data_IF_397992128290
#
_entry.id   IF_397992128290
#
_cell.length_a   1.000
_cell.length_b   1.000
_cell.length_c   1.000
_cell.angle_alpha   90.00
_cell.angle_beta   90.00
_cell.angle_gamma   90.00
#
_symmetry.space_group_name_H-M   'P 1'
#
loop_
_entity.id
_entity.type
_entity.pdbx_description
1 polymer ?
#
# COMPACT_ATOMS: atom_id res chain seq x y z
N UNK A 1 -17.61 10.99 11.32
CA UNK A 1 -16.89 10.20 12.45
C UNK A 1 -15.53 10.11 12.61
N UNK A 2 -15.22 10.87 13.77
CA UNK A 2 -13.63 10.86 14.08
C UNK A 2 -12.63 9.64 13.76
N UNK A 3 -11.83 10.06 13.07
CA UNK A 3 -10.58 8.65 12.62
C UNK A 3 -10.28 8.35 13.95
N UNK A 4 -9.57 7.09 13.85
CA UNK A 4 -8.76 6.78 15.18
C UNK A 4 -8.11 5.55 14.65
N UNK A 5 -6.97 5.33 14.69
CA UNK A 5 -5.92 5.10 14.01
C UNK A 5 -6.21 3.85 15.01
N UNK A 6 -6.19 2.60 13.81
CA UNK A 6 -6.23 0.97 14.04
C UNK A 6 -4.71 0.49 13.56
N UNK A 7 -4.43 -0.27 14.26
CA UNK A 7 -2.88 -1.69 13.94
C UNK A 7 -3.06 -2.35 13.05
N UNK A 8 -3.97 -2.34 12.27
CA UNK A 8 -4.71 -3.29 11.32
C UNK A 8 -5.75 -2.81 10.26
N UNK A 9 -5.70 -3.47 9.34
CA UNK A 9 -7.38 -3.24 8.38
C UNK A 9 -7.39 -3.92 7.37
N UNK A 10 -8.93 -4.34 7.56
CA UNK A 10 -9.27 -5.45 6.39
C UNK A 10 -9.58 -4.81 5.36
N UNK A 11 -9.94 -5.60 4.27
CA UNK A 11 -10.42 -5.10 2.37
C UNK A 11 -11.45 -4.33 2.83
N UNK A 12 -12.63 -4.46 3.73
CA UNK A 12 -13.91 -3.58 3.70
C UNK A 12 -13.12 -2.17 3.86
N UNK A 13 -12.57 -2.04 5.11
CA UNK A 13 -11.61 -1.13 5.46
C UNK A 13 -10.70 -0.22 4.60
N UNK A 14 -10.10 -1.03 3.93
CA UNK A 14 -9.44 -0.69 2.79
C UNK A 14 -10.29 0.17 1.26
N UNK A 15 -11.20 -0.48 1.61
CA UNK A 15 -12.52 -0.27 0.42
C UNK A 15 -13.07 1.09 0.65
N UNK A 16 -13.41 1.06 1.79
CA UNK A 16 -13.83 2.58 2.54
C UNK A 16 -12.91 3.25 2.56
N UNK A 17 -11.41 3.70 2.90
CA UNK A 17 -10.65 4.27 1.84
C UNK A 17 -10.65 4.77 1.13
N UNK A 18 -10.66 3.83 0.15
CA UNK A 18 -11.15 4.28 -1.72
C UNK A 18 -12.30 5.11 -1.54
N UNK A 19 -13.49 4.80 -0.83
CA UNK A 19 -14.45 5.78 -1.20
C UNK A 19 -14.43 7.22 -0.35
N UNK A 20 -13.48 7.50 0.37
CA UNK A 20 -13.34 8.46 1.53
C UNK A 20 -13.84 8.17 2.45
N UNK A 21 -14.55 7.71 3.18
CA UNK A 21 -15.35 7.06 4.13
C UNK A 21 -14.41 7.04 5.26
N UNK A 22 -13.12 6.84 5.31
CA UNK A 22 -11.89 6.39 6.10
C UNK A 22 -11.25 7.67 7.02
N UNK A 23 -11.11 8.22 6.63
CA UNK A 23 -10.30 9.29 6.41
C UNK A 23 -11.11 10.67 6.12
N UNK A 24 -11.70 10.85 6.16
CA UNK A 24 -13.36 11.59 5.20
C UNK A 24 -12.78 12.18 4.13
N UNK A 25 -13.73 13.26 3.49
CA UNK A 25 -13.46 13.41 2.28
C UNK A 25 -12.93 14.44 2.02
N UNK A 26 -11.79 15.05 2.68
CA UNK A 26 -10.89 16.34 1.69
C UNK A 26 -9.29 15.50 2.36
N UNK A 27 -9.11 14.03 2.63
CA UNK A 27 -7.92 13.44 2.72
C UNK A 27 -7.58 12.79 1.60
N UNK A 28 -6.41 11.73 1.73
CA UNK A 28 -5.60 10.59 0.62
C UNK A 28 -6.41 9.61 0.66
N UNK A 29 -6.91 9.04 -0.39
CA UNK A 29 -7.41 7.73 -0.87
C UNK A 29 -6.50 6.69 -1.23
N UNK A 30 -6.94 5.41 -0.86
CA UNK A 30 -6.40 4.48 -1.50
C UNK A 30 -6.99 4.49 -3.40
N UNK A 31 -6.46 3.69 -4.60
CA UNK A 31 -7.16 3.51 -5.36
C UNK A 31 -8.39 2.72 -5.49
N UNK A 32 -8.87 2.21 -6.04
CA UNK A 32 -10.37 1.62 -6.36
C UNK A 32 -9.90 0.17 -7.17
N UNK A 33 -10.99 -0.64 -6.91
CA UNK A 33 -11.02 -1.96 -7.61
C UNK A 33 -9.52 -2.35 -8.08
N UNK A 34 -9.34 -2.66 -9.30
CA UNK A 34 -7.90 -3.26 -9.75
C UNK A 34 -6.52 -2.35 -9.41
N UNK A 35 -6.75 -1.18 -9.30
CA UNK A 35 -5.43 -0.33 -8.92
C UNK A 35 -5.52 -1.04 -7.29
N UNK A 36 -6.23 -1.26 -6.59
CA UNK A 36 -5.89 -1.90 -5.26
C UNK A 36 -4.81 -2.71 -4.81
N UNK A 37 -3.90 -2.64 -4.64
CA UNK A 37 -2.54 -3.73 -4.93
C UNK A 37 -2.49 -4.41 -3.44
N UNK A 38 -3.41 -4.51 -2.60
CA UNK A 38 -3.22 -5.45 -1.53
C UNK A 38 -4.62 -5.41 -0.76
N UNK A 39 -4.68 -6.60 -0.46
CA UNK A 39 -6.09 -6.98 0.85
C UNK A 39 -5.92 -6.93 2.32
N UNK A 40 -5.10 -6.60 2.93
CA UNK A 40 -5.16 -6.31 4.27
C UNK A 40 -3.70 -5.45 4.59
N UNK A 41 -3.50 -4.54 5.77
CA UNK A 41 -2.30 -3.92 6.27
C UNK A 41 -2.77 -4.62 7.20
N UNK A 42 -1.74 -5.49 7.98
CA UNK A 42 -1.09 -6.70 8.69
C UNK A 42 -1.25 -6.22 10.32
N UNK A 43 0.11 -5.42 10.03
CA UNK A 43 0.16 -4.27 11.07
C UNK A 43 1.01 -3.04 10.60
N UNK A 44 0.59 -2.24 11.67
CA UNK A 44 0.79 -0.34 11.14
C UNK A 44 0.83 0.01 12.33
N UNK A 45 2.26 0.70 12.83
CA UNK A 45 2.50 1.50 13.83
C UNK A 45 3.87 2.24 13.54
N UNK A 46 3.80 2.94 14.93
CA UNK A 46 5.29 4.25 14.66
C UNK A 46 6.36 3.48 15.48
N UNK A 47 6.33 2.59 15.85
CA UNK A 47 7.21 2.51 17.20
C UNK A 47 8.31 1.26 16.61
N UNK A 48 8.12 0.85 15.48
CA UNK A 48 8.71 -0.68 15.07
C UNK A 48 8.93 -0.74 14.10
N UNK A 49 10.00 -1.44 13.43
CA UNK A 49 10.63 -1.13 12.23
C UNK A 49 12.32 -1.28 12.46
N UNK A 50 13.02 -1.62 11.13
CA UNK A 50 14.44 -1.14 11.15
C UNK A 50 14.62 0.27 11.86
N UNK A 51 14.33 1.24 11.56
CA UNK A 51 14.72 2.44 12.20
C UNK A 51 13.85 2.82 13.77
N UNK A 52 12.86 2.32 14.04
CA UNK A 52 11.99 2.85 14.87
C UNK A 52 11.52 3.80 14.89
N UNK A 53 10.91 4.10 13.95
CA UNK A 53 10.24 5.07 13.34
C UNK A 53 8.80 4.31 13.10
N UNK A 54 8.31 3.00 12.65
CA UNK A 54 7.17 3.00 12.15
C UNK A 54 7.48 2.01 11.17
N UNK A 55 6.79 0.87 11.10
CA UNK A 55 6.23 -0.61 10.26
C UNK A 55 5.10 -0.57 9.64
N UNK A 56 4.95 -1.35 8.88
CA UNK A 56 4.12 -1.35 7.85
C UNK A 56 4.33 -2.51 7.07
N UNK A 57 3.26 -3.52 6.79
CA UNK A 57 3.17 -5.32 7.01
C UNK A 57 1.73 -5.16 5.82
N UNK A 58 2.10 -5.62 5.20
CA UNK A 58 0.49 -5.68 4.47
C UNK A 58 0.15 -6.48 3.33
N UNK A 59 -0.35 -7.45 2.85
CA UNK A 59 -0.26 -8.39 1.95
C UNK A 59 -1.45 -8.62 0.81
N UNK A 60 -1.46 -9.01 -0.27
CA UNK A 60 -1.73 -9.20 -1.30
C UNK A 60 -2.03 -11.21 -1.74
N UNK A 61 -3.30 -11.67 -1.59
CA UNK A 61 -3.96 -13.00 -2.33
C UNK A 61 -3.34 -12.97 -3.41
N UNK A 62 -2.84 -14.09 -4.10
CA UNK A 62 -2.21 -14.28 -4.98
C UNK A 62 -3.50 -15.73 -5.61
N UNK A 63 -4.24 -15.21 -6.68
CA UNK A 63 -5.43 -15.88 -7.53
C UNK A 63 -4.96 -16.09 -8.77
N UNK A 64 -4.61 -16.84 -9.77
CA UNK A 64 -4.67 -17.53 -10.70
C UNK A 64 -5.79 -16.21 -11.69
N UNK A 65 -6.86 -15.67 -11.29
CA UNK A 65 -7.62 -14.57 -11.86
C UNK A 65 -7.54 -13.35 -11.75
N UNK A 66 -6.24 -12.96 -11.19
CA UNK A 66 -6.11 -11.57 -11.16
C UNK A 66 -5.66 -11.12 -12.57
N UNK A 67 -6.29 -9.99 -12.97
CA UNK A 67 -6.56 -9.22 -14.26
C UNK A 67 -4.80 -8.89 -14.65
N UNK A 68 -3.71 -9.31 -14.04
CA UNK A 68 -2.71 -8.35 -14.40
C UNK A 68 -1.88 -10.22 -15.28
N UNK A 69 -2.58 -10.97 -14.73
CA UNK A 69 -2.03 -12.27 -15.32
C UNK A 69 -2.25 -12.67 -17.11
N UNK A 70 -3.75 -12.38 -17.02
CA UNK A 70 -4.24 -12.65 -18.67
C UNK A 70 -3.82 -11.47 -19.39
N UNK A 71 -2.46 -10.56 -18.95
CA UNK A 71 -2.11 -9.14 -20.04
C UNK A 71 -1.08 -8.93 -19.72
N UNK A 72 -0.05 -9.46 -19.01
CA UNK A 72 1.33 -9.85 -18.57
C UNK A 72 1.91 -11.08 -18.35
N UNK A 73 2.30 -11.79 -19.02
CA UNK A 73 2.01 -11.89 -20.76
C UNK A 73 1.09 -12.74 -21.06
N UNK A 74 1.07 -12.77 -22.50
CA UNK A 74 0.23 -13.83 -23.01
C UNK A 74 0.94 -15.20 -22.69
N UNK A 75 0.55 -15.98 -22.40
CA UNK A 75 1.00 -17.36 -21.82
C UNK A 75 2.51 -17.46 -21.63
N UNK A 76 2.31 -16.16 -20.74
CA UNK A 76 3.77 -16.45 -19.76
C UNK A 76 3.19 -14.82 -19.02
N UNK A 77 2.40 -15.85 -17.55
CA UNK A 77 1.91 -14.52 -16.99
C UNK A 77 2.66 -14.45 -15.53
N UNK A 78 2.33 -13.62 -15.28
CA UNK A 78 4.03 -12.63 -14.05
C UNK A 78 3.40 -11.77 -13.79
N UNK A 79 3.47 -11.18 -12.28
CA UNK A 79 2.92 -9.89 -12.08
C UNK A 79 3.76 -8.48 -12.09
N UNK A 80 3.48 -7.70 -12.87
CA UNK A 80 4.23 -6.24 -13.34
C UNK A 80 5.33 -5.94 -11.48
N UNK A 81 6.17 -6.34 -12.02
CA UNK A 81 6.67 -5.48 -10.72
C UNK A 81 6.85 -4.01 -10.20
N UNK A 82 6.56 -3.28 -11.60
CA UNK A 82 5.58 -1.95 -11.26
C UNK A 82 4.38 -1.96 -10.05
N UNK A 83 3.60 -2.89 -10.27
CA UNK A 83 2.44 -2.84 -9.36
C UNK A 83 2.88 -3.25 -7.97
N UNK A 84 3.66 -3.89 -7.76
CA UNK A 84 4.27 -4.05 -5.99
C UNK A 84 4.87 -2.62 -5.98
N UNK A 85 5.71 -2.09 -6.59
CA UNK A 85 6.45 -0.37 -6.21
C UNK A 85 4.99 0.51 -6.08
N UNK A 86 3.75 0.14 -6.63
CA UNK A 86 2.86 0.44 -6.55
C UNK A 86 2.26 0.50 -5.47
N UNK A 87 2.21 -0.52 -4.81
CA UNK A 87 1.66 -1.13 -3.86
C UNK A 87 2.51 -0.30 -2.42
N UNK A 88 3.27 -0.21 -2.78
CA UNK A 88 4.36 0.81 -1.62
C UNK A 88 4.13 1.62 -1.38
N UNK A 89 3.88 2.22 -2.44
CA UNK A 89 3.36 3.79 -2.35
C UNK A 89 1.99 4.13 -1.95
N UNK A 90 1.15 3.10 -2.38
CA UNK A 90 0.04 3.27 -1.82
C UNK A 90 0.17 3.05 -0.31
N UNK A 91 0.73 1.92 0.12
CA UNK A 91 1.07 1.69 1.88
C UNK A 91 1.07 3.36 2.34
N UNK A 92 2.46 3.68 1.79
CA UNK A 92 3.01 4.80 2.62
C UNK A 92 2.07 6.37 2.24
N UNK A 93 1.16 6.32 1.35
CA UNK A 93 -0.13 7.20 1.73
C UNK A 93 -0.74 6.57 2.54
N UNK A 94 -1.42 5.43 2.65
CA UNK A 94 -2.22 5.34 4.07
C UNK A 94 -1.45 6.18 5.24
N UNK A 95 -0.26 5.52 5.20
CA UNK A 95 0.67 5.85 6.52
C UNK A 95 0.44 7.01 7.10
N UNK A 96 0.26 8.09 6.06
CA UNK A 96 0.59 9.60 6.04
C UNK A 96 -0.80 9.93 6.86
N UNK A 97 -2.06 9.40 5.86
CA UNK A 97 -3.24 9.70 6.50
C UNK A 97 -3.58 8.81 7.51
N UNK A 98 -3.10 7.90 8.21
CA UNK A 98 -3.07 7.25 9.34
C UNK A 98 -2.32 7.96 10.52
N UNK A 99 -1.53 8.84 9.91
CA UNK A 99 -0.84 9.77 11.19
C UNK A 99 -1.77 11.12 11.00
N UNK A 100 -2.52 11.14 10.63
CA UNK A 100 -3.87 12.08 10.74
C UNK A 100 -2.97 13.73 9.82
N UNK A 101 -1.85 13.50 8.80
CA UNK A 101 -1.32 14.71 7.92
C UNK A 101 -2.47 15.16 6.70
N UNK A 102 -3.02 16.42 6.83
CA UNK A 102 -4.03 16.31 5.93
C UNK A 102 -3.64 15.96 4.55
N UNK A 103 -4.73 16.52 3.39
CA UNK A 103 -4.48 16.55 2.13
C UNK A 103 -4.29 14.77 1.50
N UNK A 104 -3.66 15.25 0.14
CA UNK A 104 -3.39 13.98 -1.58
C UNK A 104 -2.41 14.03 -1.04
N UNK A 105 -1.84 12.79 -0.88
CA UNK A 105 -0.46 12.35 -1.43
C UNK A 105 -0.05 12.43 -3.03
N UNK A 106 0.85 12.33 -3.04
CA UNK A 106 1.43 11.89 -4.71
C UNK A 106 2.47 11.43 -4.26
N UNK A 107 3.43 10.85 -4.80
CA UNK A 107 4.43 9.95 -5.02
C UNK A 107 5.63 10.90 -5.82
N UNK A 108 7.03 11.06 -5.06
CA UNK A 108 7.79 11.77 -5.95
C UNK A 108 8.97 11.48 -6.10
N UNK A 109 9.11 9.95 -5.92
CA UNK A 109 10.33 9.36 -6.52
C UNK A 109 10.31 7.92 -5.51
N UNK A 110 11.58 7.14 -5.97
CA UNK A 110 12.05 6.21 -5.59
C UNK A 110 13.62 5.90 -5.86
N UNK A 111 14.30 5.38 -4.98
CA UNK A 111 15.41 5.18 -5.71
C UNK A 111 15.73 3.25 -5.43
N UNK A 112 16.99 2.92 -5.88
CA UNK A 112 17.39 2.01 -5.77
C UNK A 112 16.81 0.81 -5.28
N UNK A 113 15.72 0.69 -7.03
CA UNK A 113 14.62 -0.29 -7.40
C UNK A 113 14.83 -1.08 -7.43
N UNK A 114 15.18 -2.84 -6.81
CA UNK A 114 15.47 -3.82 -7.52
C UNK A 114 14.49 -4.80 -7.52
N UNK A 115 14.29 -5.69 -8.62
CA UNK A 115 13.80 -7.16 -8.54
C UNK A 115 14.71 -8.23 -8.35
N UNK A 116 14.44 -9.24 -7.13
CA UNK A 116 15.50 -10.29 -7.57
C UNK A 116 14.53 -11.90 -7.67
N UNK A 117 13.64 -11.71 -8.07
CA UNK A 117 12.79 -12.56 -8.75
C UNK A 117 11.28 -12.11 -9.00
N UNK A 118 10.58 -13.37 -9.37
CA UNK A 118 8.91 -13.11 -9.95
C UNK A 118 7.99 -13.51 -9.62
N UNK A 119 6.93 -13.07 -9.42
CA UNK A 119 5.50 -13.23 -8.88
C UNK A 119 4.53 -13.99 -10.01
N UNK A 120 4.32 -15.52 -10.10
CA UNK A 120 3.71 -16.03 -10.83
C UNK A 120 2.52 -16.34 -10.49
N UNK A 121 1.27 -16.88 -11.27
CA UNK A 121 0.00 -17.42 -10.86
C UNK A 121 -0.10 -18.55 -9.39
N UNK A 122 1.03 -19.35 -9.45
CA UNK A 122 1.48 -20.80 -8.41
C UNK A 122 1.81 -19.69 -6.99
N UNK A 123 2.55 -18.54 -7.05
CA UNK A 123 1.91 -17.48 -5.96
C UNK A 123 1.23 -17.72 -4.91
N UNK A 124 1.06 -17.59 -3.57
CA UNK A 124 0.12 -17.69 -2.70
C UNK A 124 -0.51 -16.35 -2.10
N UNK A 125 0.75 -16.00 -1.92
CA UNK A 125 0.91 -14.35 -1.27
C UNK A 125 2.07 -13.58 -1.92
N UNK A 126 1.89 -12.08 -2.05
CA UNK A 126 2.84 -11.33 -1.67
C UNK A 126 2.75 -10.81 -0.07
N UNK A 127 3.81 -10.63 -0.19
CA UNK A 127 3.97 -9.65 1.45
C UNK A 127 4.48 -8.50 1.27
N UNK A 128 4.04 -6.85 1.59
CA UNK A 128 4.77 -6.12 1.62
C UNK A 128 5.10 -5.46 2.88
N UNK A 129 6.26 -5.18 3.08
CA UNK A 129 6.90 -4.95 4.04
C UNK A 129 7.53 -3.43 3.99
N UNK A 130 7.21 -2.43 4.98
CA UNK A 130 7.62 -0.75 4.79
C UNK A 130 8.58 -0.72 6.30
N UNK A 131 10.24 -0.07 6.54
CA UNK A 131 10.52 0.54 7.62
C UNK A 131 10.56 1.55 6.83
N UNK A 132 9.58 2.62 8.07
CA UNK A 132 9.55 4.53 8.06
C UNK A 132 11.14 4.61 8.47
N UNK A 133 11.49 5.18 7.73
CA UNK A 133 13.22 5.98 8.23
C UNK A 133 12.94 7.04 8.70
N UNK A 134 11.92 8.06 8.31
CA UNK A 134 11.42 9.24 9.08
C UNK A 134 10.33 10.17 7.74
N UNK A 135 9.57 10.88 8.67
CA UNK A 135 8.86 11.39 8.34
C UNK A 135 9.08 13.24 8.90
N UNK A 136 9.20 13.58 7.76
CA UNK A 136 9.55 15.27 7.80
C UNK A 136 7.97 15.72 7.15
N UNK A 137 7.75 17.02 8.19
CA UNK A 137 6.21 17.73 7.72
C UNK A 137 7.03 18.90 7.83
N UNK A 138 6.64 19.27 6.15
CA UNK A 138 7.17 20.92 6.31
C UNK A 138 5.98 21.39 5.15
N UNK A 139 4.72 21.67 6.28
CA UNK A 139 4.06 22.31 5.42
C UNK A 139 2.88 21.38 4.63
N UNK A 140 3.10 22.18 3.33
CA UNK A 140 2.62 21.18 2.14
C UNK A 140 3.21 19.94 1.80
N UNK A 141 4.29 19.81 2.12
CA UNK A 141 5.70 18.45 1.80
C UNK A 141 5.21 17.62 3.10
N UNK A 142 5.60 16.18 3.12
CA UNK A 142 6.16 15.54 3.86
C UNK A 142 6.67 14.18 3.42
#
# INVERSE_FOLDING_TARGET
MIFKPAPSYNKQELIACGNGDLFGPDNGRLPADEMLMFDSIDQIDQNSGKYSNGKIVAHLNIEETLWFFDVHFKSDPVMPGCLGLDAMWQLLGFYLCWLELPGYGRALGSDKVKFFGQVTPSAKVVRYEIDIKRVVNRGAVV
#
